data_IF_364270574159
#
_entry.id   IF_364270574159
#
_cell.length_a   1.000
_cell.length_b   1.000
_cell.length_c   1.000
_cell.angle_alpha   90.00
_cell.angle_beta   90.00
_cell.angle_gamma   90.00
#
_symmetry.space_group_name_H-M   'P 1'
#
loop_
_entity.id
_entity.type
_entity.pdbx_description
1 polymer ?
#
# COMPACT_ATOMS: atom_id res chain seq x y z
N UNK A 1 -1.92 23.93 4.57
CA UNK A 1 -2.32 22.91 3.93
C UNK A 1 -1.50 21.89 5.12
N UNK A 2 -2.27 21.34 6.01
CA UNK A 2 -1.51 20.69 7.58
C UNK A 2 -0.78 19.52 6.80
N UNK A 3 -0.07 19.11 6.96
CA UNK A 3 0.56 17.98 6.70
C UNK A 3 0.30 16.20 7.12
N UNK A 4 0.20 16.88 8.21
CA UNK A 4 0.15 16.47 9.66
C UNK A 4 -1.18 16.16 10.24
N UNK A 5 -1.91 15.21 10.39
CA UNK A 5 -3.37 14.88 10.60
C UNK A 5 -3.95 14.55 12.17
N UNK A 6 -2.48 14.12 13.05
CA UNK A 6 -2.06 13.53 14.38
C UNK A 6 -1.01 13.12 14.52
N UNK A 7 -0.47 13.15 15.75
CA UNK A 7 0.85 12.19 15.82
C UNK A 7 0.22 11.36 17.34
N UNK A 8 0.70 10.29 16.80
CA UNK A 8 0.41 9.09 17.77
C UNK A 8 1.91 8.38 18.69
N UNK A 9 2.61 9.35 19.19
CA UNK A 9 3.81 8.64 19.79
C UNK A 9 5.06 8.62 18.74
N UNK A 10 5.99 7.57 18.05
CA UNK A 10 6.63 7.78 17.30
C UNK A 10 5.44 7.83 15.41
N UNK A 11 4.71 7.28 15.96
CA UNK A 11 3.88 7.40 14.33
C UNK A 11 3.00 8.61 13.91
N UNK A 12 3.44 9.14 12.83
CA UNK A 12 2.84 10.32 12.41
C UNK A 12 1.62 9.97 11.27
N UNK A 13 0.66 10.29 11.31
CA UNK A 13 -0.41 10.35 10.30
C UNK A 13 -0.58 11.63 9.39
N UNK A 14 0.54 11.48 8.20
CA UNK A 14 -0.38 12.45 7.28
C UNK A 14 -1.40 12.40 6.65
N UNK A 15 -1.73 13.98 5.88
CA UNK A 15 -3.12 13.87 4.89
C UNK A 15 -2.80 12.90 3.83
N UNK A 16 -1.98 13.23 3.55
CA UNK A 16 -1.77 12.14 2.33
C UNK A 16 -2.03 10.68 2.13
N UNK A 17 -1.50 10.19 3.17
CA UNK A 17 -1.86 8.48 3.69
C UNK A 17 -3.29 8.92 4.28
N UNK A 18 -3.79 9.43 5.00
CA UNK A 18 -5.46 9.62 4.76
C UNK A 18 -5.91 9.47 3.66
N UNK A 19 -5.99 9.97 2.96
CA UNK A 19 -6.65 9.81 1.27
C UNK A 19 -6.49 8.79 0.47
N UNK A 20 -5.04 8.11 0.72
CA UNK A 20 -4.72 7.43 0.09
C UNK A 20 -5.55 5.95 0.51
N UNK A 21 -5.86 5.53 2.40
CA UNK A 21 -6.57 4.98 2.67
C UNK A 21 -7.92 4.90 2.17
N UNK A 22 -8.32 6.39 1.82
CA UNK A 22 -9.84 6.64 1.57
C UNK A 22 -9.52 6.16 0.07
N UNK A 23 -8.90 6.33 -0.37
CA UNK A 23 -8.95 5.26 -1.96
C UNK A 23 -9.03 4.07 -1.74
N UNK A 24 -8.24 3.09 -1.33
CA UNK A 24 -8.09 2.07 -1.30
C UNK A 24 -9.24 1.17 -0.45
N UNK A 25 -9.94 1.88 0.46
CA UNK A 25 -11.36 1.27 0.97
C UNK A 25 -12.13 1.83 0.35
N UNK A 26 -12.26 2.63 -0.49
CA UNK A 26 -13.11 3.06 -1.53
C UNK A 26 -13.16 1.94 -2.12
N UNK A 27 -12.03 1.58 -3.25
CA UNK A 27 -11.76 0.36 -3.89
C UNK A 27 -12.26 -0.59 -3.79
N UNK A 28 -11.83 -1.20 -2.57
CA UNK A 28 -12.20 -2.75 -1.95
C UNK A 28 -13.97 -2.64 -1.68
N UNK A 29 -14.54 -1.47 -1.29
CA UNK A 29 -15.69 -1.40 -0.55
C UNK A 29 -16.48 -1.41 -2.07
N UNK A 30 -16.35 -1.26 -3.62
CA UNK A 30 -17.16 -0.62 -4.85
C UNK A 30 -16.40 -2.16 -5.72
N UNK A 31 -15.44 -2.74 -5.03
CA UNK A 31 -15.47 -4.04 -5.24
C UNK A 31 -16.21 -4.85 -4.89
N UNK A 32 -16.26 -4.75 -3.55
CA UNK A 32 -17.14 -6.01 -2.94
C UNK A 32 -18.33 -5.44 -3.07
N UNK A 33 -18.94 -4.61 -3.61
CA UNK A 33 -19.89 -4.42 -4.05
C UNK A 33 -20.65 -4.64 -4.92
N UNK A 34 -19.44 -4.74 -5.75
CA UNK A 34 -19.78 -5.63 -7.58
C UNK A 34 -19.89 -6.99 -7.51
N UNK A 35 -18.64 -7.57 -6.40
CA UNK A 35 -18.68 -9.00 -6.50
C UNK A 35 -20.34 -9.74 -5.94
N UNK A 36 -20.36 -9.39 -5.29
CA UNK A 36 -21.67 -9.52 -4.77
C UNK A 36 -23.14 -9.86 -5.40
N UNK A 37 -23.02 -8.54 -6.08
CA UNK A 37 -24.09 -8.46 -7.52
C UNK A 37 -23.91 -9.48 -8.67
N UNK A 38 -22.32 -9.83 -8.39
CA UNK A 38 -22.23 -10.82 -9.88
C UNK A 38 -22.85 -12.17 -9.69
N UNK A 39 -23.48 -12.96 -11.01
CA UNK A 39 -24.03 -13.85 -10.88
C UNK A 39 -22.70 -14.98 -10.82
N UNK A 40 -21.40 -14.96 -10.56
CA UNK A 40 -20.32 -15.45 -10.85
C UNK A 40 -19.60 -16.02 -9.45
N UNK A 41 -20.21 -16.80 -8.93
CA UNK A 41 -19.78 -17.25 -7.36
C UNK A 41 -18.15 -17.54 -7.33
N UNK A 42 -17.55 -18.13 -8.41
CA UNK A 42 -15.96 -18.34 -8.56
C UNK A 42 -15.15 -16.67 -7.83
N UNK A 43 -15.62 -15.32 -8.80
CA UNK A 43 -14.84 -14.66 -8.13
C UNK A 43 -15.51 -13.84 -6.77
N UNK A 44 -16.49 -14.75 -6.36
CA UNK A 44 -17.19 -14.28 -4.49
C UNK A 44 -15.62 -14.83 -4.12
N UNK A 45 -15.40 -15.97 -4.43
CA UNK A 45 -14.47 -16.52 -3.67
C UNK A 45 -12.83 -15.93 -3.60
N UNK A 46 -12.55 -15.46 -5.24
CA UNK A 46 -11.26 -15.39 -5.16
C UNK A 46 -10.79 -13.58 -4.97
N UNK A 47 -11.76 -12.78 -5.29
CA UNK A 47 -11.10 -11.35 -5.60
C UNK A 47 -11.03 -10.92 -4.04
N UNK A 48 -11.34 -11.34 -3.12
CA UNK A 48 -10.03 -11.06 -1.69
C UNK A 48 -8.56 -11.38 -1.64
N UNK A 49 -8.34 -12.92 -1.97
CA UNK A 49 -7.58 -12.69 -1.91
C UNK A 49 -6.41 -12.22 -2.90
N UNK A 50 -7.00 -11.87 -4.34
CA UNK A 50 -6.73 -10.93 -5.85
C UNK A 50 -6.19 -9.53 -5.17
N UNK A 51 -6.97 -9.04 -4.11
CA UNK A 51 -7.08 -7.58 -3.41
C UNK A 51 -5.76 -8.08 -2.51
N UNK A 52 -5.42 -8.78 -1.63
CA UNK A 52 -4.29 -9.16 -0.77
C UNK A 52 -3.04 -9.08 -1.26
N UNK A 53 -3.06 -10.30 -2.37
CA UNK A 53 -2.15 -10.22 -3.59
C UNK A 53 -1.70 -8.71 -4.10
N UNK A 54 -2.56 -8.09 -4.80
CA UNK A 54 -2.45 -6.89 -4.97
C UNK A 54 -1.58 -5.59 -4.21
N UNK A 55 -2.25 -5.76 -3.01
CA UNK A 55 -0.96 -4.50 -1.83
C UNK A 55 -0.01 -5.11 -1.56
N UNK A 56 0.48 -6.83 -1.39
CA UNK A 56 1.61 -7.43 -0.90
C UNK A 56 1.97 -6.52 -2.25
N UNK A 57 1.94 -6.93 -3.39
CA UNK A 57 2.60 -6.60 -4.77
C UNK A 57 3.14 -5.08 -5.37
N UNK A 58 1.62 -4.13 -4.62
CA UNK A 58 2.19 -2.68 -4.43
C UNK A 58 3.60 -1.95 -3.39
N UNK A 59 3.71 -2.97 -2.01
CA UNK A 59 4.37 -2.48 -1.31
C UNK A 59 5.91 -3.19 -1.56
N UNK A 60 5.83 -4.21 -2.13
CA UNK A 60 7.31 -5.42 -2.67
C UNK A 60 7.74 -3.87 -3.68
N UNK A 61 6.87 -4.18 -5.04
CA UNK A 61 6.76 -3.11 -6.19
C UNK A 61 7.41 -1.78 -5.75
N UNK A 62 6.48 -1.00 -5.00
CA UNK A 62 7.35 0.29 -4.52
C UNK A 62 8.38 0.27 -3.96
N UNK A 63 8.86 -0.64 -2.85
CA UNK A 63 9.96 -0.80 -2.55
C UNK A 63 11.26 -1.14 -3.20
N UNK A 64 11.06 -2.13 -3.66
CA UNK A 64 12.07 -2.73 -5.17
C UNK A 64 12.11 -1.29 -5.86
N UNK A 65 11.44 -0.38 -6.56
CA UNK A 65 11.60 0.28 -7.57
C UNK A 65 12.03 1.81 -6.79
N UNK A 66 12.21 1.75 -5.28
CA UNK A 66 12.66 3.23 -4.85
C UNK A 66 14.18 3.01 -4.45
N UNK A 67 14.40 1.51 -4.18
CA UNK A 67 15.47 0.96 -4.32
C UNK A 67 16.68 0.59 -5.49
N UNK A 68 15.90 0.63 -6.33
CA UNK A 68 16.34 0.34 -7.59
C UNK A 68 16.79 1.81 -8.23
N UNK A 69 15.89 2.77 -8.06
CA UNK A 69 16.22 4.80 -8.25
C UNK A 69 16.78 4.86 -7.20
N UNK A 70 17.47 4.56 -6.01
CA UNK A 70 18.37 5.06 -5.17
C UNK A 70 19.81 4.12 -5.17
N UNK A 71 20.18 3.23 -6.10
CA UNK A 71 20.75 2.54 -6.44
C UNK A 71 22.50 2.60 -5.76
N UNK A 72 22.97 3.41 -5.69
CA UNK A 72 24.59 4.10 -5.50
C UNK A 72 24.16 4.04 -3.92
N UNK A 73 22.81 4.49 -3.49
CA UNK A 73 22.89 4.86 -1.61
C UNK A 73 22.96 3.63 -1.09
N UNK A 74 22.19 2.48 -1.69
CA UNK A 74 21.63 0.77 -1.25
C UNK A 74 23.07 0.58 -1.76
N UNK A 75 24.32 0.79 -2.43
CA UNK A 75 24.94 -0.24 -2.54
C UNK A 75 25.90 -0.23 -1.26
N UNK A 76 26.31 0.40 -0.52
CA UNK A 76 26.98 0.69 0.69
C UNK A 76 25.85 0.46 1.67
N UNK A 77 24.75 0.38 1.58
CA UNK A 77 23.46 0.08 3.01
C UNK A 77 22.98 -1.24 2.53
N UNK A 78 23.02 -2.00 1.64
CA UNK A 78 22.07 -3.25 1.95
C UNK A 78 21.21 -3.35 2.86
N UNK A 79 21.66 -3.69 4.13
CA UNK A 79 20.68 -4.02 5.06
C UNK A 79 19.15 -3.44 5.26
N UNK A 80 19.31 -1.57 4.74
CA UNK A 80 18.63 -0.51 4.73
C UNK A 80 17.77 -0.44 3.92
N UNK A 81 17.83 -1.54 2.44
CA UNK A 81 16.51 -1.98 1.69
C UNK A 81 15.39 -2.69 2.21
N UNK A 82 15.59 -3.08 3.45
CA UNK A 82 14.63 -3.71 4.11
C UNK A 82 13.96 -3.01 4.87
N UNK A 83 14.30 -1.94 5.41
CA UNK A 83 13.77 -1.06 6.68
C UNK A 83 12.56 -0.26 6.05
N UNK A 84 11.25 -1.03 5.49
CA UNK A 84 10.43 0.14 4.50
C UNK A 84 9.72 1.32 5.65
N UNK A 85 9.57 0.81 6.96
CA UNK A 85 9.11 1.56 7.88
C UNK A 85 9.72 3.16 8.41
N UNK A 86 11.11 3.31 7.43
CA UNK A 86 12.10 4.55 7.44
C UNK A 86 11.03 5.48 6.06
N UNK A 87 10.15 5.05 5.32
CA UNK A 87 9.65 5.19 4.12
C UNK A 87 10.60 5.03 3.05
N UNK A 88 10.36 5.62 1.94
CA UNK A 88 10.97 4.82 0.76
C UNK A 88 10.22 4.06 0.38
N UNK A 89 8.89 4.09 -0.59
CA UNK A 89 8.23 3.55 -1.29
C UNK A 89 7.70 3.91 -2.70
#
# INVERSE_FOLDING_TARGET
MAPILGRYGPFLLYGYTAALYVGILSGLLLTAWRVTRSPDKALATVWFDAFLLCLAMALIGGRVGFVIGEWGYFQERLPLAWRIWQGGL
#
